data_IF_826713555955
#
_entry.id   IF_826713555955
#
_cell.length_a   1.000
_cell.length_b   1.000
_cell.length_c   1.000
_cell.angle_alpha   90.00
_cell.angle_beta   90.00
_cell.angle_gamma   90.00
#
_symmetry.space_group_name_H-M   'P 1'
#
loop_
_entity.id
_entity.type
_entity.pdbx_description
1 polymer ?
#
# COMPACT_ATOMS: atom_id res chain seq x y z
N UNK A 1 -2.26 36.71 -28.06
CA UNK A 1 -0.98 35.62 -27.28
C UNK A 1 -0.85 34.79 -25.87
N UNK A 2 -1.39 33.27 -26.23
CA UNK A 2 -2.06 32.50 -25.31
C UNK A 2 -1.16 31.08 -25.95
N UNK A 3 0.24 31.32 -25.00
CA UNK A 3 1.13 30.34 -25.68
C UNK A 3 0.69 28.85 -24.83
N UNK A 4 0.52 27.84 -25.59
CA UNK A 4 0.76 26.34 -25.36
C UNK A 4 1.42 26.01 -24.27
N UNK A 5 1.08 25.87 -23.08
CA UNK A 5 2.10 24.83 -22.20
C UNK A 5 1.55 23.32 -22.09
N UNK A 6 1.58 22.58 -23.42
CA UNK A 6 0.91 21.37 -23.22
C UNK A 6 1.75 20.39 -24.15
N UNK A 7 2.90 20.78 -24.01
CA UNK A 7 4.10 19.46 -24.41
C UNK A 7 5.47 19.58 -23.49
N UNK A 8 5.36 18.10 -22.83
CA UNK A 8 5.92 18.02 -21.77
C UNK A 8 5.49 16.32 -21.49
N UNK A 9 5.53 15.34 -22.75
CA UNK A 9 5.59 14.55 -22.66
C UNK A 9 5.04 13.38 -24.07
N UNK A 10 5.47 14.23 -24.81
CA UNK A 10 5.12 13.69 -26.10
C UNK A 10 6.39 12.93 -27.56
N UNK A 11 7.44 12.83 -26.71
CA UNK A 11 8.55 11.90 -26.97
C UNK A 11 9.06 11.22 -25.84
N UNK A 12 8.80 10.34 -25.29
CA UNK A 12 9.20 8.97 -25.09
C UNK A 12 9.99 8.93 -23.70
N UNK A 13 10.46 10.30 -22.88
CA UNK A 13 11.01 9.41 -21.71
C UNK A 13 10.23 10.56 -20.72
N UNK A 14 9.06 9.96 -20.07
CA UNK A 14 8.74 10.27 -18.58
C UNK A 14 9.64 10.50 -17.54
N UNK A 15 10.13 11.01 -16.33
CA UNK A 15 11.11 11.21 -15.58
C UNK A 15 11.38 9.44 -15.19
N UNK A 16 12.41 9.08 -15.51
CA UNK A 16 12.81 7.84 -14.36
C UNK A 16 14.21 8.49 -13.39
N UNK A 17 14.69 7.38 -12.45
CA UNK A 17 15.71 7.52 -11.79
C UNK A 17 17.01 7.96 -12.48
N UNK A 18 17.50 9.49 -12.21
CA UNK A 18 18.61 9.68 -12.63
C UNK A 18 19.91 9.22 -11.80
N UNK A 19 21.15 9.06 -12.22
CA UNK A 19 22.22 8.76 -11.79
C UNK A 19 22.51 9.13 -10.16
N UNK A 20 22.21 10.62 -9.75
CA UNK A 20 22.19 11.01 -8.76
C UNK A 20 21.65 10.52 -7.90
N UNK A 21 20.22 10.37 -8.20
CA UNK A 21 19.28 9.48 -7.70
C UNK A 21 19.62 8.18 -6.78
N UNK A 22 20.19 7.40 -7.57
CA UNK A 22 20.63 5.98 -7.80
C UNK A 22 21.93 6.16 -6.94
N UNK A 23 23.17 6.91 -6.98
CA UNK A 23 23.80 7.02 -5.62
C UNK A 23 23.50 7.15 -4.40
N UNK A 24 22.37 7.77 -4.21
CA UNK A 24 21.95 8.12 -2.87
C UNK A 24 21.27 6.86 -2.11
N UNK A 25 20.97 5.70 -2.48
CA UNK A 25 20.99 4.26 -1.81
C UNK A 25 21.42 3.93 -1.27
N UNK A 26 21.31 3.38 0.02
CA UNK A 26 22.08 2.87 1.46
C UNK A 26 21.58 2.23 1.99
N UNK A 27 22.31 1.47 3.06
CA UNK A 27 21.94 0.27 3.93
C UNK A 27 22.10 -1.12 3.27
N UNK A 28 22.76 -1.18 2.18
CA UNK A 28 23.13 -2.73 1.26
C UNK A 28 22.19 -3.02 0.07
N UNK A 29 21.60 -1.72 -0.14
CA UNK A 29 20.84 -1.80 -1.79
C UNK A 29 21.63 -1.75 -2.67
N UNK A 30 21.19 -2.99 -3.01
CA UNK A 30 21.91 -3.31 -4.40
C UNK A 30 21.31 -3.00 -6.44
N UNK A 31 22.15 -1.94 -6.75
CA UNK A 31 21.81 -1.75 -8.18
C UNK A 31 22.46 -2.18 -9.34
N UNK A 32 21.42 -3.12 -9.72
CA UNK A 32 22.71 -3.55 -11.73
C UNK A 32 21.47 -2.79 -12.52
N UNK A 33 22.50 -2.29 -13.26
CA UNK A 33 21.67 -1.65 -14.33
C UNK A 33 21.55 -2.13 -15.80
N UNK A 34 20.70 -2.64 -16.56
CA UNK A 34 20.60 -2.82 -17.64
C UNK A 34 20.55 -2.01 -18.81
N UNK A 35 20.37 -1.45 -20.50
CA UNK A 35 19.65 -0.73 -21.27
C UNK A 35 18.51 -0.38 -20.77
N UNK A 36 17.55 -1.65 -19.98
CA UNK A 36 16.07 -0.65 -20.27
C UNK A 36 15.30 -0.70 -18.87
N UNK A 37 16.28 -1.21 -17.95
CA UNK A 37 15.76 -1.28 -16.55
C UNK A 37 16.68 -1.00 -15.55
N UNK A 38 16.44 -0.68 -14.02
CA UNK A 38 17.35 -0.71 -12.93
C UNK A 38 16.70 -1.69 -12.18
N UNK A 39 17.18 -3.12 -11.68
CA UNK A 39 17.09 -4.36 -10.83
C UNK A 39 17.68 -3.94 -9.29
N UNK A 40 16.75 -3.85 -8.58
CA UNK A 40 16.91 -3.21 -7.52
C UNK A 40 16.50 -4.43 -6.31
N UNK A 41 17.73 -4.65 -5.45
CA UNK A 41 17.64 -5.96 -4.27
C UNK A 41 17.19 -5.09 -3.28
N UNK A 42 16.95 -5.53 -2.12
CA UNK A 42 17.15 -4.82 -0.78
C UNK A 42 16.45 -5.46 0.56
N UNK A 43 17.20 -5.66 1.70
CA UNK A 43 16.90 -6.68 2.69
C UNK A 43 15.66 -6.26 3.16
N UNK A 44 15.05 -4.75 2.93
CA UNK A 44 13.29 -4.38 3.77
C UNK A 44 13.90 -4.02 5.40
N UNK A 45 15.11 -4.04 5.57
CA UNK A 45 15.70 -4.08 7.68
C UNK A 45 15.63 -2.31 7.04
N UNK A 46 15.29 -1.49 8.36
CA UNK A 46 15.75 -0.13 8.50
C UNK A 46 16.70 -0.21 9.08
N UNK A 47 18.02 1.19 8.81
CA UNK A 47 18.93 0.96 9.91
C UNK A 47 19.04 0.85 11.25
N UNK A 48 17.73 1.78 11.74
CA UNK A 48 17.45 1.93 13.28
C UNK A 48 16.92 0.31 13.61
N UNK A 49 17.17 0.04 15.28
CA UNK A 49 16.32 -1.46 15.70
C UNK A 49 15.23 -0.95 15.66
N UNK A 50 13.80 -1.64 15.17
CA UNK A 50 12.69 -1.90 14.79
C UNK A 50 12.10 -1.62 16.29
N UNK A 51 10.34 -0.99 16.39
CA UNK A 51 10.53 -0.79 17.51
C UNK A 51 9.51 -1.81 18.00
N UNK A 52 9.62 -2.16 19.42
CA UNK A 52 8.45 -3.39 19.73
C UNK A 52 6.85 -2.56 19.86
N UNK A 53 6.11 -2.59 19.05
CA UNK A 53 4.70 -2.22 18.65
C UNK A 53 3.77 -2.57 18.20
N UNK A 54 3.84 -4.10 17.74
CA UNK A 54 2.90 -5.12 17.84
C UNK A 54 3.53 -6.68 17.83
N UNK A 55 3.03 -7.59 17.96
CA UNK A 55 3.92 -8.73 18.83
C UNK A 55 4.73 -9.65 17.36
N UNK A 56 4.45 -8.91 16.53
CA UNK A 56 5.77 -9.63 15.29
C UNK A 56 7.49 -8.69 15.24
N UNK A 57 8.22 -9.64 15.07
CA UNK A 57 9.28 -8.98 14.79
C UNK A 57 10.22 -8.62 13.00
N UNK A 58 10.45 -7.27 13.00
CA UNK A 58 11.49 -7.11 11.92
C UNK A 58 12.52 -8.46 11.15
N UNK A 59 12.38 -8.89 10.10
CA UNK A 59 13.06 -9.74 9.55
C UNK A 59 13.60 -9.24 8.22
N UNK A 60 15.11 -9.69 8.02
CA UNK A 60 15.58 -9.42 6.42
C UNK A 60 14.65 -10.02 5.48
N UNK A 61 14.53 -9.33 5.01
CA UNK A 61 13.68 -9.88 3.28
C UNK A 61 14.27 -10.20 2.17
N UNK A 62 14.02 -10.47 1.04
CA UNK A 62 14.62 -10.90 -0.36
C UNK A 62 13.88 -9.93 -1.15
N UNK A 63 13.91 -8.70 -0.85
CA UNK A 63 13.74 -7.62 -2.25
C UNK A 63 13.99 -7.46 -3.57
N UNK A 64 13.51 -7.56 -4.53
CA UNK A 64 14.00 -7.67 -5.86
C UNK A 64 12.98 -7.26 -7.18
N UNK A 65 13.21 -5.84 -6.77
CA UNK A 65 12.35 -5.01 -7.93
C UNK A 65 13.57 -5.36 -9.32
N UNK A 66 12.27 -4.82 -10.49
CA UNK A 66 12.76 -4.24 -11.54
C UNK A 66 12.10 -3.00 -12.60
N UNK A 67 12.82 -1.91 -12.21
CA UNK A 67 12.32 -0.62 -12.59
C UNK A 67 12.50 -0.37 -13.99
N UNK A 68 11.77 0.74 -14.99
CA UNK A 68 11.78 0.95 -16.47
C UNK A 68 13.12 1.95 -15.99
N UNK A 69 14.01 2.32 -17.21
CA UNK A 69 14.65 3.30 -17.02
C UNK A 69 13.95 4.46 -17.93
N UNK A 70 12.61 4.39 -18.24
CA UNK A 70 11.87 5.33 -19.44
C UNK A 70 10.18 4.87 -18.79
N UNK A 71 10.07 5.49 -17.40
CA UNK A 71 8.62 4.98 -17.32
C UNK A 71 7.84 5.54 -18.27
N UNK A 72 6.80 5.53 -18.83
CA UNK A 72 5.65 5.94 -19.43
C UNK A 72 4.28 6.39 -18.91
N UNK A 73 3.67 7.01 -18.81
CA UNK A 73 2.50 7.16 -17.97
C UNK A 73 1.29 6.24 -18.70
N UNK A 74 0.56 5.73 -17.67
CA UNK A 74 -0.57 5.16 -17.87
C UNK A 74 -1.45 5.62 -18.30
N UNK A 75 -2.27 5.07 -19.44
CA UNK A 75 -3.14 5.81 -20.35
C UNK A 75 -4.51 6.07 -19.19
N UNK A 76 -4.19 5.47 -17.87
CA UNK A 76 -4.71 5.62 -16.25
C UNK A 76 -3.93 5.51 -15.52
N UNK A 77 -4.35 6.73 -14.47
CA UNK A 77 -3.60 6.15 -12.97
C UNK A 77 -3.94 4.44 -12.62
N UNK A 78 -3.11 3.79 -12.56
CA UNK A 78 -2.97 2.70 -12.08
C UNK A 78 -3.92 2.68 -10.41
N UNK A 79 -4.44 1.38 -9.87
CA UNK A 79 -4.57 1.15 -8.67
C UNK A 79 -3.00 0.94 -7.92
N UNK A 80 -3.18 1.01 -6.81
CA UNK A 80 -1.95 0.38 -5.61
C UNK A 80 -2.63 -0.60 -5.41
N UNK A 81 -1.60 -1.69 -5.33
CA UNK A 81 -1.52 -2.90 -4.51
C UNK A 81 -2.11 -2.92 -3.24
N UNK A 82 -2.40 -3.44 -2.35
CA UNK A 82 -1.82 -4.17 -1.24
C UNK A 82 -1.02 -4.61 -0.95
N UNK A 83 0.07 -4.25 0.36
CA UNK A 83 1.70 -4.48 0.43
C UNK A 83 2.66 -3.04 -0.14
N UNK A 84 3.57 -3.30 -0.67
CA UNK A 84 4.71 -2.57 -1.43
C UNK A 84 4.07 -2.04 -2.52
N UNK A 85 4.04 -0.62 -2.33
CA UNK A 85 3.93 0.37 -3.48
C UNK A 85 5.36 1.06 -3.58
N UNK A 86 6.26 0.81 -3.03
CA UNK A 86 7.52 1.37 -3.43
C UNK A 86 8.54 1.14 -1.93
N UNK A 87 9.65 1.96 -2.46
CA UNK A 87 10.89 1.63 -1.69
C UNK A 87 11.29 2.73 -1.19
N UNK A 88 12.20 2.62 -0.01
CA UNK A 88 12.92 3.79 -0.29
C UNK A 88 14.42 3.42 -0.07
N UNK A 89 15.41 4.83 -0.50
CA UNK A 89 16.51 4.53 -0.66
C UNK A 89 17.39 3.89 0.58
N UNK A 90 16.74 3.26 1.86
CA UNK A 90 17.01 2.45 2.82
C UNK A 90 16.85 0.72 2.39
N UNK A 91 16.46 0.90 1.34
CA UNK A 91 15.51 -0.50 0.78
C UNK A 91 14.20 -1.13 1.83
N UNK A 92 13.67 -0.38 2.57
CA UNK A 92 12.52 -0.33 2.97
C UNK A 92 11.38 -0.27 2.40
N UNK A 93 9.90 -1.06 2.59
CA UNK A 93 9.00 -1.11 1.69
C UNK A 93 8.98 -0.18 2.68
N UNK A 94 7.92 0.86 1.38
CA UNK A 94 6.65 1.74 1.27
C UNK A 94 5.67 1.02 1.13
N UNK A 95 4.87 0.63 2.35
CA UNK A 95 3.00 -0.26 1.86
C UNK A 95 2.46 1.22 1.38
N UNK A 96 0.88 0.42 0.89
CA UNK A 96 0.16 1.49 0.76
C UNK A 96 -0.64 1.66 1.90
N UNK A 97 -0.87 2.72 2.15
CA UNK A 97 -1.45 4.26 3.18
C UNK A 97 -2.74 3.34 3.97
N UNK A 98 -3.48 2.19 3.22
CA UNK A 98 -4.89 1.25 3.52
C UNK A 98 -4.11 0.21 4.34
N UNK A 99 -5.37 -0.28 5.39
CA UNK A 99 -5.12 -1.50 6.21
C UNK A 99 -6.01 -2.58 5.40
N UNK A 100 -5.85 -3.59 5.36
CA UNK A 100 -6.42 -5.14 4.79
C UNK A 100 -8.12 -4.51 4.79
N UNK A 101 -8.51 -3.88 6.07
CA UNK A 101 -9.79 -3.53 6.41
C UNK A 101 -10.25 -2.29 5.51
N UNK A 102 -8.96 -1.58 4.66
CA UNK A 102 -9.28 -0.05 3.89
C UNK A 102 -9.43 1.02 5.02
N UNK A 103 -8.73 0.79 6.33
CA UNK A 103 -8.74 1.88 6.95
C UNK A 103 -7.66 2.54 6.55
N UNK A 104 -6.79 3.82 7.13
CA UNK A 104 -6.22 4.82 7.27
C UNK A 104 -5.16 4.13 8.23
N UNK A 105 -4.05 3.17 7.85
CA UNK A 105 -3.53 2.72 8.26
C UNK A 105 -2.01 3.65 9.37
N UNK A 106 -2.00 4.74 9.33
CA UNK A 106 -1.28 5.54 10.33
C UNK A 106 -1.93 5.86 11.31
N UNK A 107 -3.28 5.98 11.47
CA UNK A 107 -3.83 6.18 12.31
C UNK A 107 -4.97 5.30 12.69
N UNK A 108 -4.60 4.01 12.89
CA UNK A 108 -5.35 2.82 13.11
C UNK A 108 -4.85 1.74 13.84
N UNK A 109 -3.53 1.61 13.51
CA UNK A 109 -2.34 0.68 13.43
C UNK A 109 -0.98 1.45 14.27
N UNK A 110 -0.36 0.67 15.08
CA UNK A 110 0.35 1.24 16.42
C UNK A 110 1.75 1.61 15.34
N UNK A 111 2.54 2.70 15.25
CA UNK A 111 3.60 3.06 14.47
C UNK A 111 5.07 3.22 15.34
N UNK A 112 6.24 2.59 15.44
CA UNK A 112 7.47 2.93 16.28
C UNK A 112 7.99 4.53 16.26
N UNK A 113 8.74 4.85 16.34
CA UNK A 113 9.59 6.30 15.78
C UNK A 113 9.53 7.00 15.02
N UNK A 114 10.05 6.13 14.07
CA UNK A 114 10.30 6.24 12.42
C UNK A 114 8.81 5.67 11.52
N UNK A 115 7.95 6.25 11.99
CA UNK A 115 6.87 5.91 11.40
C UNK A 115 6.84 4.58 10.72
N UNK A 116 6.94 3.08 11.45
CA UNK A 116 6.69 2.26 10.54
C UNK A 116 6.58 0.92 11.45
N UNK A 117 6.38 -0.03 10.78
CA UNK A 117 6.17 -1.36 11.81
C UNK A 117 6.50 -2.94 10.94
N UNK A 118 6.80 -4.16 11.79
CA UNK A 118 6.96 -5.32 10.75
C UNK A 118 5.41 -5.99 11.10
N UNK A 119 5.08 -6.60 9.57
CA UNK A 119 4.36 -7.59 9.43
C UNK A 119 4.08 -9.40 10.35
N UNK A 120 3.24 -9.86 9.95
CA UNK A 120 3.36 -10.85 10.23
C UNK A 120 4.33 -12.36 9.85
N UNK A 121 5.10 -11.34 8.52
CA UNK A 121 6.11 -12.06 7.82
C UNK A 121 7.09 -11.86 8.33
N UNK A 122 7.26 -10.55 9.28
CA UNK A 122 8.46 -9.90 9.37
C UNK A 122 9.33 -8.91 8.47
N UNK A 123 7.88 -8.49 7.63
CA UNK A 123 8.45 -7.60 6.49
C UNK A 123 8.38 -6.36 7.35
N UNK A 124 9.24 -5.15 7.80
CA UNK A 124 9.12 -3.77 7.69
C UNK A 124 8.75 -2.73 7.05
N UNK A 125 7.95 -2.17 7.35
CA UNK A 125 7.48 -1.33 6.49
C UNK A 125 6.67 0.11 6.95
N UNK A 126 6.93 1.20 5.89
CA UNK A 126 6.08 2.69 6.18
C UNK A 126 4.50 2.37 5.45
N UNK A 127 3.66 2.99 6.51
CA UNK A 127 2.42 2.94 5.54
C UNK A 127 2.37 4.98 5.58
N UNK A 128 2.97 5.88 6.64
CA UNK A 128 3.16 6.84 6.34
C UNK A 128 4.56 7.41 6.50
N UNK A 129 4.99 8.97 6.55
CA UNK A 129 6.24 9.41 6.01
C UNK A 129 7.17 9.14 6.83
N UNK A 130 8.25 8.37 6.81
CA UNK A 130 9.58 7.73 7.46
C UNK A 130 10.09 8.78 8.04
N UNK A 131 10.03 9.16 9.28
CA UNK A 131 10.63 10.42 10.06
C UNK A 131 11.63 10.45 10.52
N UNK A 132 12.10 8.96 10.38
CA UNK A 132 14.06 8.65 10.37
C UNK A 132 14.64 8.90 9.17
N UNK A 133 13.77 9.38 8.07
CA UNK A 133 14.44 9.60 6.80
C UNK A 133 14.27 10.61 6.06
N UNK A 134 13.48 11.20 6.08
CA UNK A 134 12.95 12.78 5.70
C UNK A 134 13.49 13.69 7.03
N UNK A 135 14.34 14.50 6.60
CA UNK A 135 14.55 15.66 7.06
C UNK A 135 14.23 17.26 6.80
N UNK A 136 13.55 17.16 5.77
CA UNK A 136 12.65 18.93 5.72
C UNK A 136 13.56 19.44 4.55
N UNK A 137 15.01 18.88 4.13
CA UNK A 137 15.95 19.28 2.75
C UNK A 137 14.92 19.31 1.82
N UNK A 138 15.16 20.14 1.02
CA UNK A 138 14.16 20.63 0.04
C UNK A 138 14.70 20.01 -0.78
N UNK A 139 13.60 19.27 -2.43
CA UNK A 139 13.49 18.49 -3.12
C UNK A 139 14.77 17.23 -2.67
N UNK A 140 14.31 16.49 -1.27
CA UNK A 140 14.69 15.32 -0.88
C UNK A 140 14.45 14.16 -1.60
N UNK A 141 15.38 13.52 -1.94
CA UNK A 141 14.83 12.39 -2.82
C UNK A 141 15.11 11.23 -1.77
N UNK A 142 13.82 10.39 -1.56
CA UNK A 142 13.08 9.49 -0.92
C UNK A 142 13.03 8.07 -0.87
N UNK A 143 12.92 7.86 -2.41
CA UNK A 143 12.98 6.43 -2.92
C UNK A 143 12.22 6.49 -4.43
N UNK A 144 11.79 5.48 -4.54
CA UNK A 144 10.70 5.29 -5.88
C UNK A 144 9.40 4.24 -6.02
N UNK A 145 8.57 4.45 -6.11
CA UNK A 145 7.28 3.71 -6.66
C UNK A 145 7.64 2.47 -7.56
N UNK A 146 6.96 1.98 -7.55
CA UNK A 146 7.26 0.38 -8.03
C UNK A 146 6.72 0.76 -10.01
N UNK A 147 5.45 2.09 -10.08
CA UNK A 147 5.91 2.22 -11.26
C UNK A 147 6.98 2.95 -12.34
N UNK A 148 8.12 3.29 -11.14
CA UNK A 148 9.28 3.96 -11.64
C UNK A 148 9.19 4.98 -11.58
N UNK A 149 8.54 5.77 -10.89
CA UNK A 149 8.64 7.44 -10.79
C UNK A 149 9.03 7.86 -9.18
N UNK A 150 9.86 8.78 -8.93
CA UNK A 150 10.93 8.84 -7.73
C UNK A 150 9.94 9.73 -7.00
N UNK A 151 10.13 9.39 -5.45
CA UNK A 151 9.53 10.11 -4.60
C UNK A 151 10.12 11.19 -3.71
N UNK A 152 9.86 11.88 -3.41
CA UNK A 152 10.55 13.16 -2.71
C UNK A 152 9.54 13.88 -1.55
N UNK A 153 10.79 14.49 -0.58
CA UNK A 153 10.39 14.76 0.58
C UNK A 153 8.95 15.79 0.10
N UNK A 154 8.56 16.48 1.14
CA UNK A 154 7.70 17.44 1.25
C UNK A 154 8.27 18.73 0.94
N UNK A 155 9.16 19.28 1.04
CA UNK A 155 10.15 20.82 0.97
C UNK A 155 10.44 20.22 -0.37
N UNK A 156 9.40 21.71 -1.09
CA UNK A 156 9.91 22.08 -2.59
C UNK A 156 10.52 23.06 -2.70
N UNK A 157 11.63 23.01 -3.72
CA UNK A 157 12.37 24.23 -3.57
C UNK A 157 11.70 25.54 -4.69
N UNK A 158 11.16 25.17 -5.57
CA UNK A 158 10.72 26.04 -6.39
C UNK A 158 9.40 26.24 -6.33
N UNK A 159 8.77 25.78 -4.78
CA UNK A 159 7.73 26.79 -4.08
C UNK A 159 8.11 27.29 -2.87
N UNK A 160 9.23 27.13 -2.32
CA UNK A 160 9.86 28.04 -1.24
C UNK A 160 9.16 27.16 0.10
N UNK A 161 8.42 26.37 -0.04
CA UNK A 161 7.66 25.48 0.99
C UNK A 161 7.17 24.19 0.59
N UNK A 162 6.16 23.52 1.81
CA UNK A 162 6.06 22.31 2.20
C UNK A 162 5.35 22.16 0.57
N UNK A 163 4.93 21.25 -0.42
CA UNK A 163 3.57 20.96 -0.85
C UNK A 163 2.62 20.54 -0.35
N UNK A 164 1.34 20.87 -0.69
CA UNK A 164 -0.16 20.94 -0.40
C UNK A 164 -1.24 20.41 -1.35
N UNK A 165 -2.16 19.50 -0.84
CA UNK A 165 -2.76 18.49 -1.39
C UNK A 165 -3.28 19.44 -2.85
N UNK A 166 -3.30 21.05 -2.75
CA UNK A 166 -3.85 21.37 -4.20
C UNK A 166 -2.32 21.73 -5.04
N UNK A 167 -0.99 21.66 -4.60
CA UNK A 167 -0.33 21.27 -5.82
C UNK A 167 0.22 20.19 -6.41
N UNK A 168 -0.75 18.83 -6.30
CA UNK A 168 -0.59 17.79 -6.09
C UNK A 168 -1.68 17.21 -7.07
N UNK A 169 -1.39 16.08 -8.05
CA UNK A 169 -2.43 15.57 -8.95
C UNK A 169 -3.56 14.65 -8.64
N UNK A 170 -4.08 13.69 -9.17
CA UNK A 170 -4.68 12.63 -8.47
C UNK A 170 -4.53 11.30 -7.74
N UNK A 171 -2.77 11.61 -8.24
CA UNK A 171 -1.93 10.09 -7.63
C UNK A 171 -1.06 10.69 -6.76
N UNK A 172 -0.84 12.08 -6.43
CA UNK A 172 -0.38 12.66 -5.19
C UNK A 172 1.25 13.00 -5.81
N UNK A 173 1.41 13.16 -6.97
CA UNK A 173 2.50 13.93 -7.42
C UNK A 173 2.37 15.15 -8.24
N UNK A 174 3.46 15.50 -8.91
CA UNK A 174 3.60 16.56 -9.55
C UNK A 174 4.29 16.91 -11.07
N UNK A 175 4.37 17.65 -11.83
CA UNK A 175 5.52 17.51 -12.69
C UNK A 175 6.41 18.91 -12.70
N UNK A 176 7.66 18.77 -12.23
CA UNK A 176 8.73 19.84 -11.98
C UNK A 176 9.72 19.63 -13.23
N UNK A 177 10.16 20.62 -14.29
CA UNK A 177 10.49 21.13 -15.33
C UNK A 177 10.54 19.84 -16.12
N UNK A 178 9.39 19.37 -16.33
CA UNK A 178 8.75 18.03 -17.40
C UNK A 178 9.53 16.71 -16.89
N UNK A 179 9.49 16.73 -15.59
CA UNK A 179 9.83 15.18 -15.15
C UNK A 179 8.88 14.95 -13.72
N UNK A 180 7.83 13.99 -13.90
CA UNK A 180 6.54 13.50 -13.00
C UNK A 180 7.69 13.23 -11.66
N UNK A 181 7.03 13.47 -10.76
CA UNK A 181 7.74 12.89 -9.24
C UNK A 181 6.26 12.71 -8.05
N UNK A 182 6.49 11.83 -7.37
CA UNK A 182 5.39 11.69 -6.22
C UNK A 182 6.51 12.57 -4.62
N UNK A 183 5.43 12.69 -3.73
CA UNK A 183 5.93 13.77 -2.51
C UNK A 183 5.30 13.04 -1.61
N UNK A 184 5.74 13.13 -0.51
CA UNK A 184 5.35 12.45 0.95
C UNK A 184 4.81 13.56 1.78
N UNK A 185 3.99 13.62 2.44
CA UNK A 185 2.85 14.78 2.74
C UNK A 185 2.89 14.34 4.21
N UNK A 186 2.57 15.41 5.59
CA UNK A 186 2.00 14.59 6.45
C UNK A 186 0.20 14.59 6.54
N UNK A 187 0.13 14.88 5.68
CA UNK A 187 -1.64 14.41 5.27
C UNK A 187 -1.60 13.29 4.47
N UNK A 188 -2.74 13.02 4.74
CA UNK A 188 -3.63 11.39 3.76
C UNK A 188 -3.17 11.87 1.88
N UNK A 189 -2.94 11.02 1.34
CA UNK A 189 -2.07 9.48 1.51
C UNK A 189 -0.72 9.61 1.57
N UNK A 190 -0.37 10.25 2.16
CA UNK A 190 1.19 10.10 2.57
C UNK A 190 2.35 10.24 1.81
N UNK A 191 2.05 8.76 0.79
CA UNK A 191 2.69 9.17 -0.54
C UNK A 191 1.90 9.11 -1.71
N UNK A 192 1.57 7.99 -2.57
CA UNK A 192 1.27 7.95 -3.37
C UNK A 192 -0.15 7.68 -3.53
N UNK A 193 -1.45 8.19 -3.95
CA UNK A 193 -2.92 7.90 -4.63
C UNK A 193 -3.20 6.82 -5.44
N UNK A 194 -2.38 7.02 -6.52
CA UNK A 194 -1.85 6.16 -7.43
C UNK A 194 -0.90 5.61 -8.13
N UNK A 195 -0.62 4.57 -8.98
CA UNK A 195 0.13 4.79 -10.15
C UNK A 195 0.26 5.78 -11.67
N UNK A 196 0.98 6.80 -11.39
CA UNK A 196 0.98 7.80 -12.82
C UNK A 196 1.50 6.64 -13.81
N UNK A 197 2.36 6.01 -13.49
CA UNK A 197 2.85 5.24 -14.59
C UNK A 197 2.30 4.15 -15.50
N UNK A 198 2.51 3.69 -16.26
CA UNK A 198 2.07 1.95 -16.40
C UNK A 198 3.16 1.23 -15.94
N UNK A 199 2.45 0.82 -14.88
CA UNK A 199 3.20 -0.01 -13.58
C UNK A 199 3.35 -1.54 -14.65
N UNK A 200 4.89 -2.10 -14.31
CA UNK A 200 5.23 -3.17 -14.87
C UNK A 200 4.49 -3.90 -13.21
N UNK A 201 4.41 -5.25 -14.20
CA UNK A 201 4.46 -6.27 -12.82
C UNK A 201 5.60 -7.04 -12.31
N UNK A 202 5.65 -6.54 -11.12
CA UNK A 202 6.84 -6.59 -10.12
C UNK A 202 7.11 -8.56 -10.21
N UNK A 203 7.77 -9.34 -10.17
CA UNK A 203 7.94 -10.80 -9.60
C UNK A 203 7.28 -10.61 -7.86
N UNK A 204 7.04 -11.51 -7.40
CA UNK A 204 6.57 -12.00 -6.38
C UNK A 204 5.48 -10.84 -5.53
N UNK A 205 5.45 -10.06 -6.23
CA UNK A 205 4.22 -8.65 -5.98
C UNK A 205 2.76 -8.87 -6.23
N UNK A 206 2.05 -10.24 -5.98
CA UNK A 206 0.86 -9.97 -6.33
C UNK A 206 -0.02 -9.54 -5.61
N UNK A 207 -0.68 -8.39 -5.76
CA UNK A 207 -1.94 -7.90 -4.61
C UNK A 207 -2.85 -8.18 -5.84
N UNK A 208 -3.94 -8.96 -5.54
CA UNK A 208 -5.60 -8.98 -6.06
C UNK A 208 -6.32 -7.33 -5.48
N UNK A 209 -6.27 -6.74 -7.06
CA UNK A 209 -7.48 -5.60 -6.92
C UNK A 209 -8.68 -5.22 -5.87
N UNK A 210 -8.19 -4.35 -5.78
CA UNK A 210 -9.59 -3.00 -5.66
C UNK A 210 -9.43 -1.95 -6.40
N UNK A 211 -10.79 -0.64 -6.32
CA UNK A 211 -11.04 0.17 -7.00
C UNK A 211 -11.58 1.12 -6.08
N UNK A 212 -11.09 2.49 -6.22
CA UNK A 212 -11.96 3.46 -5.76
C UNK A 212 -13.78 3.45 -6.70
N UNK A 213 -14.57 2.99 -5.92
CA UNK A 213 -16.36 3.20 -6.51
C UNK A 213 -16.83 4.28 -5.39
N UNK A 214 -17.68 4.70 -5.34
CA UNK A 214 -18.12 6.00 -4.65
C UNK A 214 -18.90 5.58 -3.71
N UNK A 215 -18.88 4.10 -3.44
CA UNK A 215 -19.40 3.50 -2.27
C UNK A 215 -18.96 2.72 -1.81
N UNK A 216 -17.50 2.12 -1.78
CA UNK A 216 -16.88 0.96 -0.50
C UNK A 216 -15.11 1.03 -1.01
N UNK A 217 -14.72 0.94 -0.34
CA UNK A 217 -13.04 1.32 0.14
C UNK A 217 -12.60 -0.56 0.05
N UNK A 218 -11.58 -0.41 -0.84
CA UNK A 218 -10.60 -1.94 -0.57
C UNK A 218 -9.00 -1.78 -0.90
N UNK A 219 -9.11 -0.30 -1.94
CA UNK A 219 -7.64 -0.23 -2.97
C UNK A 219 -8.00 1.00 -3.08
N UNK A 220 -6.50 1.52 -3.49
CA UNK A 220 -6.52 3.22 -4.00
C UNK A 220 -5.97 3.17 -5.49
N UNK A 221 -7.02 4.25 -6.28
CA UNK A 221 -7.41 3.97 -7.40
C UNK A 221 -7.20 5.69 -8.03
N UNK A 222 -6.42 6.79 -8.09
CA UNK A 222 -6.64 7.75 -7.95
C UNK A 222 -7.97 8.53 -7.66
N UNK A 223 -8.52 7.50 -6.39
CA UNK A 223 -9.46 8.77 -5.33
C UNK A 223 -9.50 9.98 -5.43
N UNK A 224 -9.68 10.76 -6.09
CA UNK A 224 -9.79 12.33 -6.35
C UNK A 224 -10.75 13.00 -5.21
N UNK A 225 -11.69 11.96 -5.13
CA UNK A 225 -13.08 11.66 -4.08
C UNK A 225 -12.27 12.18 -2.60
N UNK A 226 -11.62 13.06 -2.32
CA UNK A 226 -11.33 13.57 -0.58
C UNK A 226 -12.22 13.02 0.00
N UNK A 227 -14.00 13.03 -0.53
CA UNK A 227 -15.37 12.38 0.28
C UNK A 227 -15.46 11.07 1.19
N UNK A 228 -14.36 10.19 0.08
CA UNK A 228 -14.48 8.70 0.97
C UNK A 228 -13.65 8.83 2.49
N UNK A 229 -13.15 10.28 2.87
CA UNK A 229 -12.55 10.26 3.91
C UNK A 229 -12.34 11.36 4.54
N UNK A 230 -13.80 11.91 3.69
CA UNK A 230 -14.21 13.35 4.66
C UNK A 230 -14.59 13.47 5.68
N UNK A 231 -14.15 13.99 7.08
CA UNK A 231 -14.36 14.43 8.35
C UNK A 231 -15.93 14.69 8.46
N UNK A 232 -16.78 13.64 9.22
CA UNK A 232 -17.94 14.35 9.36
C UNK A 232 -17.67 14.75 11.17
N UNK A 233 -18.15 16.29 11.53
CA UNK A 233 -17.63 16.71 12.71
C UNK A 233 -18.32 15.97 13.47
N UNK A 234 -17.08 15.38 14.59
CA UNK A 234 -17.62 14.88 15.47
C UNK A 234 -17.28 12.89 15.48
N UNK A 235 -16.62 12.09 14.36
CA UNK A 235 -16.47 11.22 14.10
C UNK A 235 -15.31 11.08 13.69
N UNK A 236 -14.69 9.89 14.40
CA UNK A 236 -12.72 9.27 14.65
C UNK A 236 -12.83 8.44 13.55
N UNK A 237 -13.43 8.58 12.35
CA UNK A 237 -13.50 7.55 10.98
C UNK A 237 -12.31 7.51 10.46
N UNK A 238 -11.47 7.18 10.73
CA UNK A 238 -10.04 6.53 10.42
C UNK A 238 -10.66 5.07 9.41
N UNK A 239 -12.16 4.49 9.06
CA UNK A 239 -12.36 3.58 8.12
C UNK A 239 -13.79 3.89 7.56
N UNK A 240 -13.95 3.18 6.02
CA UNK A 240 -15.20 3.47 5.86
C UNK A 240 -15.69 2.68 6.53
N UNK A 241 -17.28 3.24 6.74
CA UNK A 241 -18.53 2.37 7.40
C UNK A 241 -18.43 0.96 6.25
N UNK A 242 -18.44 -0.13 7.17
CA UNK A 242 -18.56 -1.18 6.66
C UNK A 242 -19.80 -1.40 6.25
N UNK A 243 -19.92 -2.02 5.01
CA UNK A 243 -21.35 -1.79 4.49
C UNK A 243 -22.15 -3.38 5.70
N UNK A 244 -23.65 -2.48 5.98
CA UNK A 244 -24.38 -3.71 7.02
C UNK A 244 -24.58 -4.87 6.09
N UNK A 245 -24.18 -6.08 6.55
CA UNK A 245 -24.51 -7.29 5.90
C UNK A 245 -26.23 -6.94 5.61
N UNK A 246 -26.36 -7.38 4.98
CA UNK A 246 -28.24 -6.69 4.35
C UNK A 246 -29.14 -7.40 6.00
N UNK A 247 -28.96 -6.71 6.92
CA UNK A 247 -30.24 -7.37 8.22
C UNK A 247 -30.76 -8.14 7.50
N UNK A 248 -31.18 -9.45 7.99
CA UNK A 248 -31.79 -10.63 7.39
C UNK A 248 -33.01 -9.80 8.84
N UNK A 249 -33.74 -9.07 8.13
CA UNK A 249 -35.08 -8.62 8.64
C UNK A 249 -36.23 -9.11 7.99
N UNK A 250 -37.11 -9.51 8.50
CA UNK A 250 -38.79 -10.49 7.52
C UNK A 250 -38.95 -8.70 6.76
N UNK A 251 -39.59 -9.04 5.84
CA UNK A 251 -40.22 -8.19 4.81
C UNK A 251 -41.55 -9.34 4.64
N UNK A 252 -42.80 -8.92 4.93
CA UNK A 252 -44.02 -9.38 4.69
C UNK A 252 -44.26 -10.02 3.24
N UNK A 253 -44.46 -11.79 3.39
CA UNK A 253 -45.62 -11.54 1.84
C UNK A 253 -46.00 -12.60 2.26
N UNK A 254 -47.12 -12.82 2.62
CA UNK A 254 -48.49 -13.99 2.93
C UNK A 254 -48.49 -14.68 0.90
N UNK A 255 -48.61 -15.89 0.96
CA UNK A 255 -49.30 -16.54 -0.64
C UNK A 255 -48.75 -18.34 -0.30
N UNK A 256 -49.68 -19.13 0.51
CA UNK A 256 -49.89 -19.82 -0.13
C UNK A 256 -49.63 -20.93 -1.04
N UNK A 257 -48.87 -22.69 0.11
CA UNK A 257 -49.71 -23.31 -0.05
C UNK A 257 -49.20 -24.81 0.12
N UNK A 258 -49.56 -25.97 1.22
CA UNK A 258 -49.81 -27.01 1.18
C UNK A 258 -49.04 -27.59 1.48
N UNK A 259 -49.21 -28.61 2.42
CA UNK A 259 -48.78 -29.85 2.64
C UNK A 259 -47.80 -30.29 4.17
N UNK A 260 -47.85 -30.30 4.93
CA UNK A 260 -49.23 -30.89 6.15
C UNK A 260 -48.28 -31.71 7.30
N UNK A 261 -49.06 -32.06 8.19
CA UNK A 261 -48.79 -32.89 9.36
C UNK A 261 -47.99 -31.87 10.20
N UNK A 262 -48.89 -31.48 11.49
CA UNK A 262 -48.89 -31.17 13.08
C UNK A 262 -47.80 -31.44 13.73
N UNK A 263 -47.81 -30.72 14.70
CA UNK A 263 -46.99 -30.37 16.21
C UNK A 263 -46.64 -31.47 16.51
N UNK A 264 -45.66 -31.70 17.53
CA UNK A 264 -46.06 -31.23 18.98
C UNK A 264 -43.90 -31.29 19.50
N UNK A 265 -43.82 -30.75 20.25
CA UNK A 265 -42.38 -30.22 20.96
C UNK A 265 -41.40 -30.98 22.37
N UNK A 266 -40.70 -30.21 22.60
CA UNK A 266 -39.68 -30.61 24.00
C UNK A 266 -39.14 -32.46 24.19
N UNK A 267 -37.92 -32.31 24.58
CA UNK A 267 -37.37 -31.51 25.82
C UNK A 267 -35.81 -32.35 25.99
N UNK A 268 -34.70 -31.96 26.95
CA UNK A 268 -33.40 -31.90 26.56
C UNK A 268 -32.76 -32.98 27.70
N UNK A 269 -31.75 -33.56 27.61
CA UNK A 269 -30.74 -33.92 28.45
C UNK A 269 -30.14 -35.11 27.47
N UNK A 270 -28.03 -35.08 27.85
CA UNK A 270 -27.35 -35.04 28.77
C UNK A 270 -26.96 -36.45 28.41
N UNK A 271 -25.32 -36.50 28.60
CA UNK A 271 -25.07 -37.81 28.77
C UNK A 271 -23.31 -37.58 27.94
N UNK A 272 -22.69 -37.36 28.62
CA UNK A 272 -20.87 -37.56 28.64
C UNK A 272 -20.26 -39.30 28.33
N UNK A 273 -19.70 -39.17 27.29
CA UNK A 273 -18.01 -40.52 27.47
C UNK A 273 -17.94 -40.71 26.01
N UNK A 274 -16.82 -41.03 25.67
CA UNK A 274 -14.92 -40.51 26.38
C UNK A 274 -14.02 -40.76 25.14
N UNK A 275 -13.03 -40.06 25.39
CA UNK A 275 -11.77 -40.50 24.21
C UNK A 275 -11.31 -41.54 24.34
N UNK A 276 -10.99 -42.07 22.79
CA UNK A 276 -10.67 -43.63 22.52
C UNK A 276 -8.54 -42.80 21.96
N UNK A 277 -7.67 -44.11 22.57
CA UNK A 277 -6.61 -43.95 22.90
C UNK A 277 -5.96 -44.07 21.21
N UNK A 278 -4.72 -43.14 21.33
CA UNK A 278 -3.57 -43.42 20.30
C UNK A 278 -2.89 -45.22 19.92
N UNK A 279 -2.98 -45.46 18.51
CA UNK A 279 -2.37 -46.65 17.98
C UNK A 279 -0.80 -46.01 17.32
N UNK A 280 0.29 -46.40 17.53
CA UNK A 280 1.29 -46.06 16.93
C UNK A 280 1.73 -47.34 16.27
N UNK A 281 1.71 -46.74 15.01
CA UNK A 281 2.10 -47.96 13.42
C UNK A 281 3.87 -47.67 13.46
N UNK A 282 4.18 -48.89 12.99
CA UNK A 282 5.64 -49.46 13.01
C UNK A 282 6.39 -48.72 11.73
N UNK A 283 7.50 -48.39 12.16
CA UNK A 283 8.35 -47.95 11.03
C UNK A 283 9.09 -48.55 10.14
N UNK A 284 9.71 -48.59 9.05
CA UNK A 284 10.55 -48.47 8.06
C UNK A 284 11.20 -47.82 7.31
N UNK A 285 12.97 -48.20 7.66
CA UNK A 285 14.07 -47.40 7.25
C UNK A 285 14.11 -48.00 5.86
N UNK A 286 14.57 -46.95 4.97
CA UNK A 286 15.23 -47.13 3.32
C UNK A 286 15.45 -45.85 2.90
N UNK A 287 16.69 -44.99 2.75
CA UNK A 287 17.83 -45.63 2.44
C UNK A 287 18.18 -44.95 0.97
N UNK A 288 19.15 -44.01 0.81
CA UNK A 288 19.30 -42.94 -0.28
C UNK A 288 18.92 -41.65 -0.58
#
# INVERSE_FOLDING_TARGET
>A
MHTLAVFACVVGVCAALTNKEIAQFVNGVKITSTTSSHKISATGMPEHTPGNVNPNDAKAQNYNFNIPKKPTYGSKGGCLPMGIIGVTIQGVGIFNPLTAEACDAVLVEKMDKCNGHPDMRGAYHHHGVPTCLVNGTADQFIGFALDGFPIYGAMASDLKREVTADDLDECHGREVNGKYRYHVTKEWPYFLGCFKGAANRQQGFMGSQAWCTNTKATHMCSCKDRKVFKKSPGRTDACPERPQRPNGNGGPNAGTNNNGATRRPHRPGGGSRPMRPFRPGPGTLVGF
#
